data_IF_722916657234
#
_entry.id   IF_722916657234
#
_cell.length_a   1.000
_cell.length_b   1.000
_cell.length_c   1.000
_cell.angle_alpha   90.00
_cell.angle_beta   90.00
_cell.angle_gamma   90.00
#
_symmetry.space_group_name_H-M   'P 1'
#
loop_
_entity.id
_entity.type
_entity.pdbx_description
1 polymer ?
#
# COMPACT_ATOMS: atom_id res chain seq x y z
N UNK A 1 53.77 -25.02 -14.89
CA UNK A 1 52.65 -25.45 -14.89
C UNK A 1 52.69 -26.01 -13.54
N UNK A 2 51.80 -25.13 -12.66
CA UNK A 2 51.67 -25.67 -11.15
C UNK A 2 50.22 -26.42 -11.59
N UNK A 3 50.35 -28.08 -11.20
CA UNK A 3 49.70 -28.96 -10.86
C UNK A 3 48.70 -29.03 -9.73
N UNK A 4 47.93 -28.03 -9.80
CA UNK A 4 46.90 -28.16 -8.41
C UNK A 4 45.86 -29.40 -8.35
N UNK A 5 46.33 -29.69 -7.00
CA UNK A 5 45.61 -30.87 -6.95
C UNK A 5 44.09 -31.01 -6.95
N UNK A 6 43.26 -32.23 -7.81
CA UNK A 6 42.17 -31.50 -8.19
C UNK A 6 40.75 -31.87 -7.24
N UNK A 7 41.10 -32.37 -5.92
CA UNK A 7 41.09 -32.09 -4.62
C UNK A 7 40.61 -30.84 -4.44
N UNK A 8 41.63 -30.49 -4.41
CA UNK A 8 41.55 -28.59 -3.98
C UNK A 8 40.87 -27.65 -4.50
N UNK A 9 40.93 -28.06 -6.04
CA UNK A 9 40.25 -27.52 -6.86
C UNK A 9 38.35 -27.64 -7.06
N UNK A 10 38.30 -28.95 -6.54
CA UNK A 10 37.00 -28.99 -5.72
C UNK A 10 36.69 -28.40 -5.21
N UNK A 11 37.26 -27.63 -3.45
CA UNK A 11 37.00 -27.41 -2.78
C UNK A 11 36.61 -25.97 -2.98
N UNK A 12 37.36 -25.50 -3.75
CA UNK A 12 37.78 -23.94 -3.61
C UNK A 12 36.44 -23.81 -5.09
N UNK A 13 35.67 -24.68 -6.05
CA UNK A 13 34.99 -24.32 -6.57
C UNK A 13 33.76 -24.23 -5.99
N UNK A 14 33.38 -25.68 -5.11
CA UNK A 14 31.81 -25.66 -4.27
C UNK A 14 32.36 -24.33 -3.02
N UNK A 15 33.02 -23.87 -2.69
CA UNK A 15 33.08 -22.53 -1.91
C UNK A 15 32.72 -21.30 -2.51
N UNK A 16 33.14 -21.16 -3.72
CA UNK A 16 32.87 -20.09 -4.45
C UNK A 16 31.74 -20.48 -4.60
N UNK A 17 30.87 -20.84 -5.42
CA UNK A 17 29.46 -21.72 -5.51
C UNK A 17 28.16 -21.43 -3.98
N UNK A 18 29.19 -21.76 -3.23
CA UNK A 18 28.46 -21.09 -1.81
C UNK A 18 28.22 -20.46 -1.59
N UNK A 19 29.55 -19.47 -1.46
CA UNK A 19 29.50 -18.00 -1.24
C UNK A 19 28.74 -16.88 -1.75
N UNK A 20 28.08 -17.35 -3.82
CA UNK A 20 27.49 -16.96 -4.39
C UNK A 20 25.73 -16.95 -4.23
N UNK A 21 25.55 -18.45 -3.55
CA UNK A 21 23.73 -18.48 -3.52
C UNK A 21 24.10 -17.70 -1.93
N UNK A 22 24.90 -17.71 -1.11
CA UNK A 22 24.11 -16.70 0.56
C UNK A 22 24.38 -15.49 -0.09
N UNK A 23 25.22 -15.21 -0.67
CA UNK A 23 25.06 -13.47 -1.14
C UNK A 23 23.78 -13.14 -1.87
N UNK A 24 23.42 -14.37 -2.86
CA UNK A 24 22.12 -14.30 -3.65
C UNK A 24 20.93 -14.07 -2.27
N UNK A 25 20.66 -15.41 -1.31
CA UNK A 25 19.78 -15.49 -0.75
C UNK A 25 19.83 -14.17 0.42
N UNK A 26 20.64 -13.44 0.68
CA UNK A 26 21.05 -12.26 1.94
C UNK A 26 20.60 -10.88 0.63
N UNK A 27 21.03 -10.79 -0.65
CA UNK A 27 20.05 -9.93 -1.44
C UNK A 27 18.55 -10.29 -1.51
N UNK A 28 18.34 -11.11 -1.63
CA UNK A 28 16.84 -11.24 -1.98
C UNK A 28 16.06 -11.01 -0.29
N UNK A 29 16.59 -11.73 0.56
CA UNK A 29 15.97 -11.34 1.61
C UNK A 29 16.08 -9.64 2.26
N UNK A 30 17.22 -8.81 2.13
CA UNK A 30 17.05 -7.08 1.84
C UNK A 30 16.27 -6.72 0.74
N UNK A 31 16.10 -7.50 -0.17
CA UNK A 31 15.07 -7.18 -1.51
C UNK A 31 13.67 -6.96 -0.52
N UNK A 32 13.23 -8.52 0.04
CA UNK A 32 11.75 -8.78 0.31
C UNK A 32 11.57 -7.62 1.53
N UNK A 33 12.61 -7.60 2.34
CA UNK A 33 12.13 -7.15 4.01
C UNK A 33 12.27 -5.22 3.64
N UNK A 34 13.23 -4.80 3.05
CA UNK A 34 13.05 -3.47 2.73
C UNK A 34 12.77 -2.72 1.67
N UNK A 35 12.63 -3.21 0.44
CA UNK A 35 11.91 -2.61 -0.71
C UNK A 35 10.40 -2.83 -1.24
N UNK A 36 10.02 -4.29 -1.31
CA UNK A 36 8.61 -4.70 -1.37
C UNK A 36 7.76 -5.47 -0.46
N UNK A 37 6.41 -4.76 -0.41
CA UNK A 37 5.23 -5.50 0.45
C UNK A 37 4.79 -6.39 -0.50
N UNK A 38 4.75 -7.32 0.44
CA UNK A 38 3.92 -8.68 -0.74
C UNK A 38 2.78 -8.57 0.62
N UNK A 39 1.33 -8.42 0.23
CA UNK A 39 -0.11 -8.16 0.62
C UNK A 39 -0.93 -9.03 0.25
N UNK A 40 -2.10 -9.39 0.81
CA UNK A 40 -3.16 -9.74 0.47
C UNK A 40 -4.38 -9.35 1.27
N UNK A 41 -5.52 -8.98 0.15
CA UNK A 41 -6.13 -8.34 0.44
C UNK A 41 -7.34 -9.26 1.45
N UNK A 42 -7.78 -8.95 2.32
CA UNK A 42 -8.63 -9.56 3.26
C UNK A 42 -10.12 -9.45 3.07
N UNK A 43 -10.78 -8.28 2.53
CA UNK A 43 -11.91 -7.84 2.59
C UNK A 43 -12.32 -7.39 0.85
N UNK A 44 -13.61 -6.53 0.46
CA UNK A 44 -14.06 -6.79 0.12
C UNK A 44 -14.02 -4.31 0.14
N UNK A 45 -13.78 -3.64 0.96
CA UNK A 45 -13.19 -2.64 1.34
C UNK A 45 -12.62 -2.31 -0.31
N UNK A 46 -12.18 -2.51 -0.52
CA UNK A 46 -11.73 -1.73 -1.77
C UNK A 46 -11.89 -2.19 -3.11
N UNK A 47 -12.89 -2.76 -3.12
CA UNK A 47 -14.11 -2.98 -4.35
C UNK A 47 -14.40 -1.80 -4.97
N UNK A 48 -14.43 -1.85 -6.78
CA UNK A 48 -13.74 -2.96 -7.73
C UNK A 48 -12.06 -3.47 -7.90
N UNK A 49 -11.72 -1.62 -6.96
CA UNK A 49 -9.93 -1.60 -7.62
C UNK A 49 -9.41 -3.09 -7.22
N UNK A 50 -9.21 -3.09 -5.81
CA UNK A 50 -8.58 -4.64 -5.52
C UNK A 50 -10.12 -5.30 -4.78
N UNK A 51 -10.03 -7.16 -5.14
CA UNK A 51 -10.88 -7.53 -4.28
C UNK A 51 -10.67 -8.69 -3.50
N UNK A 52 -11.12 -8.81 -2.31
CA UNK A 52 -11.00 -9.80 -1.49
C UNK A 52 -10.05 -11.45 -2.03
N UNK A 53 -9.24 -11.90 -2.29
CA UNK A 53 -8.35 -12.65 -2.37
C UNK A 53 -7.09 -12.15 -3.08
N UNK A 54 -6.86 -11.27 -3.63
CA UNK A 54 -6.26 -10.67 -4.69
C UNK A 54 -4.82 -10.46 -3.58
N UNK A 55 -3.55 -10.79 -4.56
CA UNK A 55 -2.49 -10.85 -3.81
C UNK A 55 -1.74 -9.13 -4.56
N UNK A 56 -0.99 -8.79 -3.79
CA UNK A 56 -0.46 -7.56 -4.41
C UNK A 56 0.73 -7.04 -3.54
N UNK A 57 1.59 -6.12 -4.85
CA UNK A 57 2.77 -5.99 -4.53
C UNK A 57 2.74 -4.16 -4.35
N UNK A 58 3.09 -4.04 -3.15
CA UNK A 58 3.70 -2.64 -2.72
C UNK A 58 5.25 -1.89 -2.81
N UNK A 59 5.45 -0.69 -2.70
CA UNK A 59 6.61 -0.40 -2.88
C UNK A 59 7.05 0.27 -1.62
N UNK A 60 8.12 0.25 -0.51
CA UNK A 60 8.03 0.46 0.78
C UNK A 60 9.39 1.81 0.66
N UNK A 61 9.96 2.05 -0.43
CA UNK A 61 10.61 3.11 -0.85
C UNK A 61 9.78 4.83 -1.21
N UNK A 62 9.05 4.31 -1.06
CA UNK A 62 8.18 5.10 -1.73
C UNK A 62 7.96 6.09 -0.41
N UNK A 63 8.83 7.57 -0.22
CA UNK A 63 8.45 8.93 0.87
C UNK A 63 7.47 9.63 0.28
N UNK A 64 6.90 9.96 -0.77
CA UNK A 64 5.70 10.68 -1.16
C UNK A 64 4.94 10.27 -1.86
N UNK A 65 3.78 10.46 -0.90
CA UNK A 65 2.68 10.09 -1.45
C UNK A 65 1.32 10.99 -1.65
N UNK A 66 0.31 10.81 -2.83
CA UNK A 66 -0.42 11.30 -3.77
C UNK A 66 -1.36 10.98 -3.58
N UNK A 67 -2.94 12.05 -3.44
CA UNK A 67 -4.08 11.62 -3.54
C UNK A 67 -4.45 11.12 -5.08
N UNK A 68 -5.19 9.65 -4.51
CA UNK A 68 -5.43 8.61 -5.61
C UNK A 68 -4.22 7.22 -5.42
N UNK A 69 -3.71 7.33 -4.70
CA UNK A 69 -2.52 6.13 -4.55
C UNK A 69 -3.05 5.33 -3.46
N UNK A 70 -3.49 4.37 -3.75
CA UNK A 70 -3.37 3.41 -2.75
C UNK A 70 -2.15 3.03 -1.61
N UNK A 71 -2.84 2.80 -0.72
CA UNK A 71 -1.35 3.16 0.28
C UNK A 71 -1.71 1.85 1.37
N UNK A 72 -0.49 1.39 2.05
CA UNK A 72 -0.65 0.57 3.20
C UNK A 72 -0.16 1.05 4.18
N UNK A 73 -0.35 0.72 5.28
CA UNK A 73 -0.22 1.86 6.05
C UNK A 73 -0.81 0.97 7.70
N UNK A 74 -0.21 1.67 9.18
CA UNK A 74 -0.56 1.01 10.58
C UNK A 74 -1.52 1.76 10.86
N UNK A 75 -2.54 1.15 11.23
CA UNK A 75 -3.84 1.54 11.55
C UNK A 75 -3.83 1.59 13.74
N UNK A 76 -4.14 1.92 14.38
CA UNK A 76 -4.13 2.25 15.69
C UNK A 76 -4.77 1.42 16.50
N UNK A 77 -5.75 0.12 15.74
CA UNK A 77 -6.07 -1.18 15.67
C UNK A 77 -4.94 -2.46 15.70
N UNK A 78 -3.17 -1.87 16.09
CA UNK A 78 -2.53 -2.78 15.64
C UNK A 78 -2.82 -3.67 14.25
N UNK A 79 -3.27 -3.25 13.09
CA UNK A 79 -3.21 -4.00 11.70
C UNK A 79 -2.96 -3.24 10.62
N UNK A 80 -2.11 -3.47 9.74
CA UNK A 80 -2.28 -3.01 8.27
C UNK A 80 -3.75 -3.03 8.07
N UNK A 81 -3.60 -1.94 7.00
CA UNK A 81 -5.46 -1.31 6.59
C UNK A 81 -4.75 -0.97 4.77
N UNK A 82 -5.23 -1.41 4.42
CA UNK A 82 -5.14 -0.95 2.80
C UNK A 82 -6.43 0.36 2.27
N UNK A 83 -6.02 0.97 1.77
CA UNK A 83 -7.56 2.11 1.50
C UNK A 83 -6.49 3.19 0.43
N UNK A 84 -7.59 3.85 -0.20
CA UNK A 84 -7.05 5.19 -1.34
C UNK A 84 -6.77 6.56 -0.65
N UNK A 85 -5.90 6.73 -0.86
CA UNK A 85 -5.63 8.56 -0.29
C UNK A 85 -6.80 9.37 -1.01
N UNK A 86 -7.37 9.98 -0.04
CA UNK A 86 -8.28 11.31 -0.51
C UNK A 86 -8.03 12.33 -0.36
N UNK A 87 -7.16 12.69 0.69
CA UNK A 87 -6.75 13.94 0.96
C UNK A 87 -5.51 13.78 1.55
N UNK A 88 -4.37 14.83 1.16
CA UNK A 88 -3.23 15.07 1.73
C UNK A 88 -3.18 15.73 3.19
N UNK A 89 -1.84 16.31 3.62
CA UNK A 89 -1.65 17.57 4.45
C UNK A 89 -2.26 18.64 4.07
N UNK A 90 -3.15 19.72 4.39
CA UNK A 90 -3.50 20.66 3.88
C UNK A 90 -4.76 20.93 3.14
N UNK A 91 -5.08 19.63 3.00
CA UNK A 91 -6.59 20.06 2.03
C UNK A 91 -7.85 19.67 3.04
N UNK A 92 -8.51 20.59 2.54
CA UNK A 92 -10.18 20.58 3.04
C UNK A 92 -10.69 19.46 2.54
N UNK A 93 -11.28 18.47 2.95
CA UNK A 93 -12.25 17.35 2.68
C UNK A 93 -13.80 17.41 3.52
N UNK A 94 -14.57 17.38 2.81
CA UNK A 94 -16.09 17.76 2.61
C UNK A 94 -16.93 16.43 2.12
N UNK A 95 -17.58 15.89 2.66
CA UNK A 95 -18.27 14.62 2.29
C UNK A 95 -19.82 15.25 2.03
N UNK A 96 -20.46 15.09 1.53
CA UNK A 96 -21.70 15.28 1.39
C UNK A 96 -22.30 15.15 0.23
N UNK A 97 -23.67 15.16 -0.08
CA UNK A 97 -25.07 14.89 -1.42
C UNK A 97 -24.03 13.80 -1.86
N UNK A 98 -23.64 12.97 -1.19
CA UNK A 98 -23.08 11.20 -1.86
C UNK A 98 -22.41 11.64 -2.70
N UNK A 99 -21.44 12.63 -2.26
CA UNK A 99 -19.86 13.03 -3.10
C UNK A 99 -18.61 13.40 -2.06
N UNK A 100 -17.37 13.19 -2.41
CA UNK A 100 -16.52 13.88 -1.97
C UNK A 100 -16.20 15.19 -2.47
N UNK A 101 -15.81 15.95 -1.74
CA UNK A 101 -15.14 17.00 -2.38
C UNK A 101 -14.04 17.66 -1.71
N UNK A 102 -12.84 18.20 -2.28
CA UNK A 102 -11.32 18.60 -1.67
C UNK A 102 -11.26 20.14 -2.00
N UNK A 103 -10.98 20.92 -1.22
CA UNK A 103 -11.11 22.13 -1.39
C UNK A 103 -11.81 22.48 -2.09
N UNK A 104 -13.08 22.74 -2.00
CA UNK A 104 -14.30 23.09 -2.48
C UNK A 104 -14.44 22.92 -3.90
N UNK A 105 -14.01 21.66 -4.47
CA UNK A 105 -14.03 20.55 -5.50
C UNK A 105 -14.29 19.72 -5.55
N UNK A 106 -15.92 18.92 -6.21
CA UNK A 106 -16.01 17.47 -6.50
C UNK A 106 -14.78 16.83 -7.05
N UNK A 107 -14.51 16.03 -5.86
CA UNK A 107 -13.48 14.89 -6.97
C UNK A 107 -14.50 13.70 -7.80
N UNK A 108 -13.63 13.69 -8.73
CA UNK A 108 -13.79 12.36 -10.02
C UNK A 108 -13.08 11.03 -9.20
N UNK A 109 -14.41 10.28 -8.98
CA UNK A 109 -13.76 8.93 -8.09
C UNK A 109 -14.30 7.76 -9.31
N UNK A 110 -13.46 7.36 -10.42
CA UNK A 110 -13.33 6.56 -11.66
C UNK A 110 -12.82 5.36 -10.94
N UNK A 111 -12.83 5.08 -9.46
CA UNK A 111 -12.54 4.10 -8.37
C UNK A 111 -13.90 3.30 -7.82
N UNK A 112 -15.13 4.50 -7.36
CA UNK A 112 -16.49 3.56 -6.82
C UNK A 112 -16.94 2.90 -7.31
N UNK A 113 -17.83 1.91 -7.05
CA UNK A 113 -18.80 0.96 -7.47
C UNK A 113 -19.63 1.22 -7.76
N UNK A 114 -20.05 1.93 -6.54
CA UNK A 114 -20.98 2.77 -6.42
C UNK A 114 -21.56 4.16 -5.81
N UNK A 115 -22.58 4.88 -5.82
CA UNK A 115 -22.45 6.09 -4.92
C UNK A 115 -22.67 5.62 -3.18
N UNK A 116 -22.04 6.73 -3.00
CA UNK A 116 -21.98 6.65 -1.45
C UNK A 116 -23.03 6.97 -0.87
N UNK A 117 -23.31 6.12 0.15
CA UNK A 117 -24.56 6.32 1.12
C UNK A 117 -24.43 6.80 1.91
N UNK A 118 -25.00 8.23 2.13
CA UNK A 118 -24.27 9.21 3.44
C UNK A 118 -25.72 10.50 3.41
N UNK A 119 -26.41 10.47 4.44
CA UNK A 119 -26.91 11.67 4.60
C UNK A 119 -26.51 12.71 5.42
N UNK A 120 -25.57 12.62 6.18
CA UNK A 120 -24.78 13.37 6.90
C UNK A 120 -23.29 14.28 6.35
N UNK A 121 -23.57 15.26 6.83
CA UNK A 121 -22.78 16.40 5.82
C UNK A 121 -21.04 15.97 6.90
N UNK A 122 -20.09 15.71 6.22
CA UNK A 122 -18.89 15.32 7.12
C UNK A 122 -17.66 16.32 6.85
N UNK A 123 -16.72 16.91 7.54
CA UNK A 123 -15.98 17.85 7.37
C UNK A 123 -14.77 17.25 7.73
N UNK A 124 -13.58 18.03 7.38
CA UNK A 124 -12.18 17.63 7.64
C UNK A 124 -11.12 18.29 7.15
N UNK A 125 -10.43 18.75 8.05
CA UNK A 125 -9.30 19.29 7.50
C UNK A 125 -7.87 18.40 7.76
N UNK A 126 -7.55 18.10 7.05
CA UNK A 126 -6.35 17.06 6.60
C UNK A 126 -4.55 18.15 7.38
N UNK A 127 -4.43 17.59 8.89
CA UNK A 127 -3.31 17.72 9.00
C UNK A 127 -1.84 17.66 8.42
N UNK A 128 -0.47 18.36 8.74
CA UNK A 128 0.32 18.51 8.26
C UNK A 128 1.39 17.37 8.13
N UNK A 129 1.85 16.82 7.08
CA UNK A 129 2.46 14.84 7.51
C UNK A 129 1.45 13.78 7.64
N UNK A 130 0.00 14.42 7.24
CA UNK A 130 -1.12 13.55 7.65
C UNK A 130 -1.79 13.20 6.25
N UNK A 131 -2.64 11.94 6.14
CA UNK A 131 -3.34 11.50 5.21
C UNK A 131 -4.98 11.10 5.63
N UNK A 132 -6.00 11.76 4.60
CA UNK A 132 -7.26 11.24 4.82
C UNK A 132 -7.82 9.95 4.11
N UNK A 133 -8.50 8.91 4.33
CA UNK A 133 -8.07 7.97 3.69
C UNK A 133 -9.75 7.60 3.37
N UNK A 134 -10.13 6.53 2.39
CA UNK A 134 -11.17 5.87 1.95
C UNK A 134 -10.94 4.68 1.28
N UNK A 135 -11.96 3.72 1.47
CA UNK A 135 -12.07 2.84 0.48
C UNK A 135 -12.65 3.13 -0.61
N UNK A 136 -12.57 2.18 -2.02
CA UNK A 136 -12.53 2.65 -2.95
C UNK A 136 -14.62 1.70 -2.74
N UNK A 137 -14.79 0.86 -1.86
CA UNK A 137 -16.12 0.15 -1.60
C UNK A 137 -17.01 1.01 -0.57
N UNK A 138 -16.95 2.33 -0.97
CA UNK A 138 -17.63 3.87 0.25
C UNK A 138 -18.69 3.33 1.17
N UNK A 139 -19.20 1.95 0.67
CA UNK A 139 -20.67 2.02 1.57
C UNK A 139 -20.22 0.49 2.84
N UNK A 140 -19.17 -0.51 2.08
CA UNK A 140 -18.43 -1.58 2.57
C UNK A 140 -17.15 -1.04 3.40
N UNK A 141 -16.66 0.25 3.37
CA UNK A 141 -15.32 0.29 4.12
C UNK A 141 -15.44 1.50 5.67
N UNK A 142 -14.57 0.15 7.25
CA UNK A 142 -14.29 1.62 7.75
C UNK A 142 -13.06 1.92 7.46
N UNK A 143 -13.25 3.34 7.37
CA UNK A 143 -12.39 4.13 6.99
C UNK A 143 -12.17 5.54 7.61
N UNK A 144 -11.42 6.42 7.57
CA UNK A 144 -11.30 7.76 8.07
C UNK A 144 -12.71 8.23 8.49
N UNK A 145 -13.71 8.06 7.75
CA UNK A 145 -15.21 8.29 8.15
C UNK A 145 -15.52 7.96 10.05
N UNK A 146 -14.75 6.65 10.19
CA UNK A 146 -15.26 5.78 10.79
C UNK A 146 -14.84 5.94 11.85
N UNK A 147 -13.11 6.26 11.58
CA UNK A 147 -12.04 5.89 12.99
C UNK A 147 -12.04 7.25 14.01
N UNK A 148 -11.86 6.73 15.12
CA UNK A 148 -11.55 7.79 16.28
C UNK A 148 -10.44 8.86 15.50
N UNK A 149 -9.53 8.57 15.06
CA UNK A 149 -8.44 9.29 14.32
C UNK A 149 -9.03 9.06 13.24
N UNK A 150 -9.48 9.87 12.49
CA UNK A 150 -9.65 10.31 11.36
C UNK A 150 -8.29 10.51 10.18
N UNK A 151 -7.19 10.85 10.42
CA UNK A 151 -5.82 10.56 9.75
C UNK A 151 -5.08 10.04 10.11
N UNK A 152 -4.53 9.43 9.48
CA UNK A 152 -3.24 8.61 9.52
C UNK A 152 -1.47 9.40 9.18
N UNK A 153 -0.57 9.39 9.80
CA UNK A 153 0.10 10.02 10.05
C UNK A 153 1.39 9.57 9.20
N UNK A 154 1.93 9.72 8.17
CA UNK A 154 3.38 10.03 7.51
C UNK A 154 4.06 9.22 7.96
N UNK A 155 4.12 8.52 8.90
CA UNK A 155 5.82 7.66 9.92
C UNK A 155 4.91 6.41 9.96
N UNK A 156 3.43 6.45 9.91
CA UNK A 156 2.86 4.88 9.89
C UNK A 156 2.55 4.25 8.35
N UNK A 157 3.07 4.68 7.70
CA UNK A 157 2.54 4.71 6.03
C UNK A 157 3.89 3.74 5.86
N UNK A 158 3.32 2.59 5.39
CA UNK A 158 4.37 1.56 5.38
C UNK A 158 4.47 1.56 3.73
N UNK A 159 3.96 1.36 2.79
CA UNK A 159 4.42 0.79 1.19
C UNK A 159 3.20 1.48 0.48
N UNK A 160 3.23 1.87 -0.87
CA UNK A 160 2.18 1.76 -1.78
C UNK A 160 2.35 0.99 -2.41
N UNK A 161 0.92 0.84 -2.73
CA UNK A 161 0.40 -0.37 -3.74
C UNK A 161 1.03 0.18 -5.27
N UNK A 162 1.43 -0.95 -5.72
CA UNK A 162 1.75 -0.82 -7.42
C UNK A 162 1.35 -1.78 -8.33
N UNK A 163 0.75 -2.43 -7.90
CA UNK A 163 0.09 -3.63 -8.83
C UNK A 163 -0.08 -4.64 -8.05
N UNK A 164 -1.54 -5.51 -8.44
CA UNK A 164 -1.95 -6.43 -8.22
C UNK A 164 -1.86 -7.57 -9.29
N UNK A 165 -0.80 -8.96 -8.38
CA UNK A 165 -0.56 -9.75 -9.40
C UNK A 165 -1.36 -11.53 -9.79
N UNK A 166 -1.90 -11.40 -8.80
CA UNK A 166 -2.78 -12.72 -8.47
C UNK A 166 -4.32 -12.12 -7.96
N UNK A 167 -5.49 -12.90 -9.11
CA UNK A 167 -5.20 -13.67 -9.98
C UNK A 167 -4.71 -13.55 -11.30
N UNK A 168 -4.69 -11.97 -11.49
CA UNK A 168 -4.28 -11.41 -12.62
C UNK A 168 -3.94 -9.99 -12.62
N UNK A 169 -2.44 -9.60 -13.53
CA UNK A 169 -2.05 -8.39 -13.47
C UNK A 169 -2.37 -7.04 -13.78
N UNK A 170 -2.29 -6.37 -12.65
CA UNK A 170 -2.99 -5.12 -12.75
C UNK A 170 -2.24 -3.51 -12.02
N UNK A 171 -2.24 -2.71 -12.47
CA UNK A 171 -1.54 -1.83 -12.36
C UNK A 171 -2.45 -0.67 -11.44
N UNK A 172 -2.41 -0.29 -10.20
CA UNK A 172 -3.31 -0.20 -8.91
C UNK A 172 -2.97 1.75 -8.92
#
# INVERSE_FOLDING_TARGET
MQNRNPFISIILYTLKYAIIMLSFIILMQFVVTHIIMNGYIPSASMEPGLKEGDFIIGNRLVKKYHRGNVAIFWSEENKYYIKRIIGVGGDHIVIKDHAVYCNGKKLKDPYIKEEMLTDEELEYTVPKNCYFFLGDNRNYSKDSRYWKYPFINKKDMIAKVMFRYWPSIKKI
#
